data_IF_000413538208
#
_entry.id   IF_000413538208
#
_cell.length_a   1.000
_cell.length_b   1.000
_cell.length_c   1.000
_cell.angle_alpha   90.00
_cell.angle_beta   90.00
_cell.angle_gamma   90.00
#
_symmetry.space_group_name_H-M   'P 1'
#
loop_
_entity.id
_entity.type
_entity.pdbx_description
1 polymer ?
#
# COMPACT_ATOMS: atom_id res chain seq x y z
N UNK A 1 -9.80 -20.27 -14.92
CA UNK A 1 -9.23 -20.33 -13.26
C UNK A 1 -8.19 -19.59 -13.44
N UNK A 2 -8.18 -18.21 -12.89
CA UNK A 2 -7.46 -17.03 -12.75
C UNK A 2 -6.85 -16.37 -11.19
N UNK A 3 -7.61 -17.19 -10.09
CA UNK A 3 -7.26 -17.00 -9.49
C UNK A 3 -6.13 -16.22 -8.44
N UNK A 4 -5.07 -17.55 -8.45
CA UNK A 4 -3.34 -16.75 -8.38
C UNK A 4 -3.18 -15.50 -9.80
N UNK A 5 -3.73 -15.55 -11.06
CA UNK A 5 -3.29 -14.15 -11.48
C UNK A 5 -3.36 -13.33 -11.14
N UNK A 6 -4.34 -13.23 -10.52
CA UNK A 6 -5.51 -11.72 -10.12
C UNK A 6 -4.92 -11.99 -8.64
N UNK A 7 -4.19 -13.03 -7.93
CA UNK A 7 -3.75 -12.48 -6.24
C UNK A 7 -2.09 -11.96 -6.89
N UNK A 8 -1.84 -11.90 -7.48
CA UNK A 8 -0.18 -11.53 -8.12
C UNK A 8 -0.33 -10.09 -8.48
N UNK A 9 -0.79 -9.87 -9.27
CA UNK A 9 -1.61 -8.70 -10.62
C UNK A 9 -2.04 -7.72 -9.14
N UNK A 10 -2.90 -8.03 -7.96
CA UNK A 10 -3.47 -7.12 -7.47
C UNK A 10 -1.98 -6.63 -5.98
N UNK A 11 -0.79 -7.79 -5.83
CA UNK A 11 0.30 -7.26 -5.15
C UNK A 11 1.17 -6.60 -5.66
N UNK A 12 1.46 -6.84 -6.88
CA UNK A 12 2.07 -6.09 -7.92
C UNK A 12 1.42 -4.72 -8.14
N UNK A 13 0.49 -4.51 -8.22
CA UNK A 13 -0.31 -3.23 -8.71
C UNK A 13 -0.53 -2.32 -7.38
N UNK A 14 -0.34 -2.96 -6.08
CA UNK A 14 -0.56 -2.38 -4.60
C UNK A 14 0.71 -1.90 -4.43
N UNK A 15 1.55 -2.82 -4.35
CA UNK A 15 3.47 -2.78 -4.56
C UNK A 15 3.97 -1.32 -5.34
N UNK A 16 3.32 -0.95 -5.96
CA UNK A 16 3.83 -0.07 -7.30
C UNK A 16 3.35 1.14 -7.31
N UNK A 17 1.99 1.13 -6.66
CA UNK A 17 1.06 2.28 -6.31
C UNK A 17 0.52 2.79 -7.81
N UNK A 18 0.06 1.81 -8.54
CA UNK A 18 -0.13 1.52 -9.77
C UNK A 18 -1.85 2.86 -9.73
N UNK A 19 -1.90 3.56 -10.48
CA UNK A 19 -3.49 4.23 -10.18
C UNK A 19 -4.20 3.82 -11.05
N UNK A 20 -5.52 3.55 -10.01
CA UNK A 20 -6.20 3.02 -10.63
C UNK A 20 -6.71 1.44 -10.90
N UNK A 21 -5.26 0.85 -10.94
CA UNK A 21 -5.55 -0.56 -10.77
C UNK A 21 -5.06 -1.23 -9.50
N UNK A 22 -4.57 -0.42 -8.38
CA UNK A 22 -4.36 -0.80 -7.15
C UNK A 22 -5.56 -1.53 -6.37
N UNK A 23 -5.63 -2.38 -5.41
CA UNK A 23 -6.91 -2.55 -4.55
C UNK A 23 -6.69 -1.68 -3.54
N UNK A 24 -5.41 -0.95 -3.13
CA UNK A 24 -5.53 -0.60 -1.74
C UNK A 24 -6.20 0.21 -1.19
N UNK A 25 -7.53 -0.25 -0.12
CA UNK A 25 -8.59 0.13 0.14
C UNK A 25 -8.69 -0.01 2.11
N UNK A 26 -9.59 1.04 2.31
CA UNK A 26 -9.70 1.32 3.76
C UNK A 26 -10.07 -0.18 4.15
N UNK A 27 -10.68 -1.02 3.81
CA UNK A 27 -10.79 -2.81 4.88
C UNK A 27 -9.27 -3.51 4.53
N UNK A 28 -8.72 -3.39 3.47
CA UNK A 28 -7.72 -4.14 3.13
C UNK A 28 -6.44 -3.39 4.30
N UNK A 29 -6.59 -1.94 4.36
CA UNK A 29 -5.49 -1.51 5.33
C UNK A 29 -6.17 -1.73 6.99
N UNK A 30 -7.28 -2.25 7.70
CA UNK A 30 -7.67 -2.63 8.80
C UNK A 30 -7.18 -4.17 8.97
N UNK A 31 -7.10 -4.92 7.88
CA UNK A 31 -6.20 -5.97 7.88
C UNK A 31 -5.04 -6.33 8.18
N UNK A 32 -4.16 -5.07 7.54
CA UNK A 32 -2.41 -4.89 7.72
C UNK A 32 -3.15 -4.74 9.25
N UNK A 33 -3.24 -4.02 10.18
CA UNK A 33 -3.09 -3.46 11.35
C UNK A 33 -3.28 -4.75 12.15
N UNK A 34 -4.03 -5.79 12.03
CA UNK A 34 -4.43 -6.91 12.74
C UNK A 34 -3.22 -8.28 12.80
N UNK A 35 -2.76 -8.16 11.48
CA UNK A 35 -1.76 -9.30 10.72
C UNK A 35 -0.54 -8.65 10.39
N UNK A 36 -0.62 -7.43 10.34
CA UNK A 36 1.03 -7.25 9.87
C UNK A 36 1.18 -5.97 11.08
N UNK A 37 2.88 -6.43 11.33
CA UNK A 37 3.57 -5.84 12.41
C UNK A 37 4.00 -4.45 11.50
N UNK A 38 3.36 -3.63 10.54
CA UNK A 38 4.22 -2.54 10.17
C UNK A 38 2.91 -1.39 10.32
N UNK A 39 3.08 -0.50 11.72
CA UNK A 39 2.54 0.61 12.45
C UNK A 39 2.27 1.50 11.27
N UNK A 40 3.83 1.89 10.37
CA UNK A 40 3.90 3.11 9.46
C UNK A 40 2.98 2.78 8.54
N UNK A 41 2.26 2.14 8.47
CA UNK A 41 1.05 1.69 7.39
C UNK A 41 -0.38 1.61 7.95
N UNK A 42 -0.87 1.43 8.76
CA UNK A 42 -1.86 1.85 9.32
C UNK A 42 -2.77 3.04 8.74
N UNK A 43 -3.92 2.85 8.99
CA UNK A 43 -4.76 4.06 9.25
C UNK A 43 -4.57 5.05 10.09
N UNK A 44 -4.70 6.39 9.63
CA UNK A 44 -4.49 7.87 10.61
C UNK A 44 -6.02 8.26 10.00
N UNK A 45 -5.85 8.76 11.50
CA UNK A 45 -7.42 9.96 11.26
C UNK A 45 -6.42 11.37 11.14
N UNK A 46 -6.40 11.96 10.21
CA UNK A 46 -6.16 13.49 10.27
C UNK A 46 -6.65 14.55 11.19
N UNK A 47 -6.42 15.73 11.44
CA UNK A 47 -7.55 16.91 12.47
C UNK A 47 -8.72 17.31 12.04
N UNK A 48 -8.78 16.51 10.38
CA UNK A 48 -10.32 17.10 10.07
C UNK A 48 -11.15 15.86 10.36
N UNK A 49 -10.72 14.73 10.79
CA UNK A 49 -11.44 13.79 11.12
C UNK A 49 -11.71 12.92 9.84
N UNK A 50 -10.85 12.81 9.20
CA UNK A 50 -10.82 12.43 7.44
C UNK A 50 -9.92 11.25 7.97
N UNK A 51 -9.88 9.54 7.41
CA UNK A 51 -9.51 8.92 7.06
C UNK A 51 -8.09 9.31 6.31
N UNK A 52 -6.78 8.71 6.73
CA UNK A 52 -5.54 8.92 5.56
C UNK A 52 -4.89 7.18 5.69
N UNK A 53 -4.40 7.44 4.33
CA UNK A 53 -3.91 6.00 4.33
C UNK A 53 -2.13 6.48 4.13
N UNK A 54 -1.27 6.06 4.95
CA UNK A 54 -0.08 6.41 4.72
C UNK A 54 0.41 5.45 3.51
N UNK A 55 1.61 6.11 3.41
CA UNK A 55 2.44 5.84 2.10
C UNK A 55 3.46 5.08 2.94
N UNK A 56 4.21 3.87 1.96
CA UNK A 56 5.06 3.13 2.70
C UNK A 56 6.34 4.13 2.76
N UNK A 57 7.30 3.76 3.48
CA UNK A 57 8.47 4.02 3.90
C UNK A 57 9.68 3.84 2.45
N UNK A 58 9.36 2.83 2.20
CA UNK A 58 10.15 2.13 1.05
C UNK A 58 9.21 1.91 0.06
N UNK A 59 8.96 2.86 -1.34
CA UNK A 59 8.19 2.87 -2.03
C UNK A 59 9.42 3.10 -3.47
N UNK A 60 9.70 2.29 -4.23
CA UNK A 60 10.49 2.85 -5.26
C UNK A 60 9.62 4.17 -5.83
N UNK A 61 10.46 4.98 -5.47
CA UNK A 61 10.38 6.24 -6.74
C UNK A 61 11.90 6.48 -7.05
N UNK A 62 11.72 7.13 -8.74
CA UNK A 62 12.60 7.06 -9.52
C UNK A 62 13.57 7.70 -8.91
N UNK A 63 13.76 8.92 -7.62
CA UNK A 63 14.30 9.51 -7.23
C UNK A 63 15.58 8.24 -6.01
N UNK A 64 14.82 7.33 -4.82
CA UNK A 64 15.34 6.84 -4.45
C UNK A 64 16.54 5.44 -5.16
N UNK A 65 15.95 5.64 -6.39
CA UNK A 65 16.75 4.38 -7.26
C UNK A 65 18.06 5.01 -7.28
N UNK A 66 18.06 6.28 -7.88
CA UNK A 66 19.55 6.86 -8.06
C UNK A 66 20.63 6.93 -6.70
N UNK A 67 20.16 7.28 -5.39
CA UNK A 67 20.90 7.17 -4.40
C UNK A 67 21.42 6.10 -3.88
N UNK A 68 21.00 4.89 -4.41
CA UNK A 68 21.68 3.34 -4.52
C UNK A 68 22.36 2.74 -5.01
N UNK A 69 22.55 3.75 -6.61
CA UNK A 69 23.65 3.43 -7.50
C UNK A 69 24.99 4.23 -7.36
#
# INVERSE_FOLDING_TARGET
MHIKKNFMDNIFNIIMDVKYKSKDNVKIRMDIKEYCRQKNMELVTTIDDKIMKPKASYYFTLEKIKINM
#
